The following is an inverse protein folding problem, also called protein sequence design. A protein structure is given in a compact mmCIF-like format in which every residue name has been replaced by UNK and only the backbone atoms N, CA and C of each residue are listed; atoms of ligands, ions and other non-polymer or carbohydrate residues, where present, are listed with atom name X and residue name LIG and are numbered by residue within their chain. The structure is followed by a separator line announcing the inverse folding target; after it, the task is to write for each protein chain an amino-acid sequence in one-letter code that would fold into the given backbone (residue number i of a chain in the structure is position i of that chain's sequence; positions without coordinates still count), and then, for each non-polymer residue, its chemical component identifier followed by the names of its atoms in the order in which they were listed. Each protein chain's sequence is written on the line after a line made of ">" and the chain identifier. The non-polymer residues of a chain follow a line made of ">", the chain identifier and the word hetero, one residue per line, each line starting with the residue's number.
data_IF_074640713382
#
_entry.id   IF_074640713382
#
_cell.length_a   1.000
_cell.length_b   1.000
_cell.length_c   1.000
_cell.angle_alpha   90.00
_cell.angle_beta   90.00
_cell.angle_gamma   90.00
#
_symmetry.space_group_name_H-M   'P 1'
#
loop_
_entity.id
_entity.type
_entity.pdbx_description
1 polymer ?
#
# COMPACT_ATOMS: atom_id res chain seq x y z
N UNK A 1 30.02 -29.00 -23.82
CA UNK A 1 30.55 -27.73 -25.23
C UNK A 1 29.04 -27.13 -24.97
N UNK A 2 27.79 -27.11 -24.45
CA UNK A 2 26.79 -26.36 -23.97
C UNK A 2 26.83 -25.27 -23.03
N UNK A 3 27.83 -25.32 -21.84
CA UNK A 3 28.43 -24.23 -20.86
C UNK A 3 29.14 -23.45 -21.13
N UNK A 4 30.27 -23.71 -22.73
CA UNK A 4 30.84 -23.18 -23.42
C UNK A 4 29.83 -21.87 -24.57
N UNK A 5 29.10 -22.72 -25.19
CA UNK A 5 28.45 -21.53 -25.65
C UNK A 5 27.59 -20.55 -24.78
N UNK A 6 26.79 -21.32 -23.97
CA UNK A 6 25.73 -20.16 -22.77
C UNK A 6 27.01 -19.01 -22.32
N UNK A 7 28.09 -19.42 -22.05
CA UNK A 7 29.85 -18.39 -21.11
C UNK A 7 29.62 -17.78 -22.29
N UNK A 8 29.66 -17.25 -24.14
CA UNK A 8 29.98 -17.17 -25.00
C UNK A 8 29.05 -16.43 -24.83
N UNK A 9 27.43 -16.59 -25.34
CA UNK A 9 26.51 -15.60 -25.29
C UNK A 9 26.53 -14.99 -24.43
N UNK A 10 26.41 -15.31 -22.90
CA UNK A 10 26.36 -13.85 -22.33
C UNK A 10 27.65 -13.55 -22.11
N UNK A 11 28.92 -13.05 -22.75
CA UNK A 11 29.83 -12.45 -23.42
C UNK A 11 29.03 -11.28 -24.09
N UNK A 12 28.72 -12.13 -25.12
CA UNK A 12 28.30 -11.26 -26.43
C UNK A 12 26.51 -10.52 -26.03
N UNK A 13 26.13 -10.93 -25.03
CA UNK A 13 25.07 -9.56 -24.76
C UNK A 13 25.64 -8.86 -23.52
N UNK A 14 27.08 -9.21 -23.50
CA UNK A 14 27.24 -7.98 -22.06
C UNK A 14 27.03 -8.31 -20.93
N UNK A 15 26.36 -9.55 -20.89
CA UNK A 15 26.39 -10.12 -18.98
C UNK A 15 27.76 -10.13 -18.19
N UNK A 16 28.46 -11.10 -19.34
CA UNK A 16 29.79 -11.46 -18.54
C UNK A 16 30.99 -10.57 -18.86
N UNK A 17 31.77 -10.53 -18.38
CA UNK A 17 33.23 -9.93 -18.96
C UNK A 17 33.67 -10.66 -18.95
N UNK A 18 34.95 -10.75 -19.96
CA UNK A 18 35.80 -11.93 -20.09
C UNK A 18 37.28 -11.25 -19.12
N UNK A 19 38.07 -11.89 -18.01
CA UNK A 19 39.61 -11.34 -18.21
C UNK A 19 40.56 -12.74 -18.00
N UNK A 20 41.19 -12.32 -19.06
CA UNK A 20 42.26 -13.48 -19.16
C UNK A 20 42.83 -13.82 -18.05
N UNK A 21 42.86 -15.18 -17.30
CA UNK A 21 43.88 -15.69 -16.49
C UNK A 21 45.17 -15.29 -17.07
N UNK A 22 46.17 -15.08 -15.80
CA UNK A 22 47.60 -14.26 -16.11
C UNK A 22 48.31 -15.03 -15.55
N UNK A 23 48.07 -16.39 -14.91
CA UNK A 23 48.97 -17.47 -14.28
C UNK A 23 49.87 -17.51 -15.31
N UNK A 24 50.93 -17.85 -14.69
CA UNK A 24 52.65 -18.63 -15.61
C UNK A 24 51.92 -19.96 -16.50
N UNK A 25 52.17 -19.88 -17.54
CA UNK A 25 51.47 -20.72 -18.19
C UNK A 25 53.00 -21.85 -18.16
N UNK A 26 52.55 -23.13 -18.06
CA UNK A 26 53.86 -23.67 -17.84
C UNK A 26 54.07 -25.42 -19.27
N UNK A 27 52.99 -25.00 -19.98
CA UNK A 27 53.05 -25.99 -21.14
C UNK A 27 52.49 -25.48 -21.95
N UNK A 28 52.72 -26.13 -23.43
CA UNK A 28 52.48 -25.34 -24.59
C UNK A 28 50.58 -26.17 -24.83
N UNK A 29 50.66 -27.01 -24.22
CA UNK A 29 49.20 -27.34 -24.15
C UNK A 29 47.73 -26.52 -23.17
N UNK A 30 49.02 -25.92 -22.36
CA UNK A 30 48.32 -24.86 -21.61
C UNK A 30 47.93 -23.66 -22.12
N UNK A 31 49.03 -23.25 -23.08
CA UNK A 31 49.17 -21.87 -23.73
C UNK A 31 47.85 -21.99 -24.80
N UNK A 32 47.56 -23.17 -25.29
CA UNK A 32 46.34 -23.12 -26.41
C UNK A 32 45.14 -23.42 -25.83
N UNK A 33 45.11 -23.77 -24.80
CA UNK A 33 43.84 -24.08 -23.38
C UNK A 33 43.56 -22.01 -23.09
N UNK A 34 43.25 -21.05 -23.91
CA UNK A 34 42.85 -20.04 -22.87
C UNK A 34 41.96 -20.53 -22.00
N UNK A 35 42.70 -20.37 -20.59
CA UNK A 35 41.59 -19.88 -19.49
C UNK A 35 41.13 -18.46 -19.04
N UNK A 36 39.80 -18.23 -19.43
CA UNK A 36 38.98 -16.90 -19.02
C UNK A 36 38.45 -17.17 -17.51
N UNK A 37 38.66 -16.16 -16.69
CA UNK A 37 38.27 -15.89 -15.50
C UNK A 37 36.77 -14.73 -16.32
N UNK A 38 35.24 -15.43 -15.91
CA UNK A 38 34.16 -14.55 -16.04
C UNK A 38 33.45 -13.97 -14.72
N UNK A 39 33.78 -12.37 -15.09
CA UNK A 39 32.89 -11.80 -14.03
C UNK A 39 31.73 -11.17 -14.67
N UNK A 40 30.84 -10.67 -13.71
CA UNK A 40 29.40 -10.48 -13.95
C UNK A 40 29.61 -8.88 -14.10
N UNK A 41 28.95 -8.69 -15.59
CA UNK A 41 28.79 -6.83 -15.31
C UNK A 41 27.87 -6.36 -14.30
N UNK A 42 28.28 -5.11 -14.45
CA UNK A 42 27.81 -3.92 -12.99
C UNK A 42 26.49 -4.25 -12.94
N UNK A 43 25.78 -4.43 -13.94
CA UNK A 43 24.13 -4.36 -14.62
C UNK A 43 23.83 -6.04 -14.37
N UNK A 44 24.71 -6.94 -14.44
CA UNK A 44 24.25 -8.16 -14.29
C UNK A 44 23.64 -7.87 -12.79
N UNK A 45 24.85 -7.70 -12.16
CA UNK A 45 24.78 -7.88 -10.71
C UNK A 45 23.62 -7.18 -9.95
N UNK A 46 23.24 -6.11 -10.52
CA UNK A 46 22.53 -5.04 -10.01
C UNK A 46 21.06 -5.78 -10.47
N UNK A 47 20.87 -6.41 -11.52
CA UNK A 47 19.75 -7.20 -12.15
C UNK A 47 19.80 -8.47 -11.21
N UNK A 48 20.99 -9.14 -10.47
CA UNK A 48 20.53 -10.25 -9.75
C UNK A 48 20.19 -10.18 -8.35
N UNK A 49 21.02 -8.87 -7.42
CA UNK A 49 20.40 -8.20 -6.57
C UNK A 49 18.49 -7.36 -6.78
N UNK A 50 18.68 -7.57 -7.88
CA UNK A 50 16.78 -7.44 -8.04
C UNK A 50 16.38 -8.22 -7.73
N UNK A 51 16.42 -9.47 -8.67
CA UNK A 51 15.79 -10.77 -8.16
C UNK A 51 15.90 -11.66 -6.95
N UNK A 52 16.94 -11.40 -6.69
CA UNK A 52 17.06 -11.56 -4.96
C UNK A 52 16.18 -10.73 -4.11
N UNK A 53 16.21 -9.57 -4.14
CA UNK A 53 15.21 -8.80 -3.71
C UNK A 53 13.76 -9.29 -3.90
N UNK A 54 13.45 -9.35 -5.21
CA UNK A 54 12.21 -10.18 -5.51
C UNK A 54 11.70 -11.20 -4.85
N UNK A 55 12.78 -12.12 -5.07
CA UNK A 55 12.46 -13.43 -4.16
C UNK A 55 12.77 -13.87 -3.22
N UNK A 56 13.03 -12.63 -1.98
CA UNK A 56 12.89 -12.22 -0.41
C UNK A 56 11.91 -11.75 -0.78
N UNK A 57 10.83 -11.04 -0.98
CA UNK A 57 9.68 -10.03 -0.86
C UNK A 57 8.93 -10.22 -0.11
N UNK A 58 8.85 -11.47 0.17
CA UNK A 58 7.81 -12.69 0.98
C UNK A 58 8.28 -12.92 2.01
N UNK A 59 9.69 -12.68 2.53
CA UNK A 59 9.66 -13.28 3.70
C UNK A 59 10.11 -11.73 4.65
N UNK A 60 10.66 -10.92 4.19
CA UNK A 60 10.36 -9.43 5.08
C UNK A 60 9.62 -8.70 4.62
N UNK A 61 8.30 -9.01 5.64
CA UNK A 61 7.46 -8.56 5.49
C UNK A 61 7.29 -6.98 5.86
N UNK A 62 7.55 -6.03 5.46
CA UNK A 62 7.45 -4.26 5.47
C UNK A 62 6.81 -4.30 7.07
N UNK A 63 7.71 -3.94 7.60
CA UNK A 63 7.09 -3.11 9.30
C UNK A 63 7.20 -1.88 9.61
N UNK A 64 5.72 -1.33 10.32
CA UNK A 64 6.13 -0.14 10.57
C UNK A 64 6.37 0.39 11.88
N UNK A 65 7.87 0.39 11.86
CA UNK A 65 8.50 0.74 13.06
C UNK A 65 8.53 2.06 13.45
N UNK A 66 7.95 2.26 14.20
CA UNK A 66 7.99 3.53 15.31
C UNK A 66 9.05 4.17 15.70
N UNK A 67 9.97 3.37 16.16
CA UNK A 67 11.71 3.24 16.80
C UNK A 67 12.20 4.13 15.37
N UNK A 68 12.09 4.26 14.14
CA UNK A 68 12.12 4.59 12.99
C UNK A 68 11.96 6.16 13.31
N UNK A 69 10.73 6.50 13.07
CA UNK A 69 10.54 7.95 13.12
C UNK A 69 11.30 8.65 14.63
N UNK A 70 11.60 7.85 15.85
CA UNK A 70 12.27 8.41 16.73
C UNK A 70 13.23 8.35 17.04
N UNK A 71 14.27 7.77 15.89
CA UNK A 71 15.80 8.10 15.15
C UNK A 71 15.82 9.04 14.45
N UNK A 72 15.03 9.13 13.00
CA UNK A 72 15.25 10.79 12.78
C UNK A 72 14.60 11.82 13.41
N UNK A 73 13.64 12.12 13.99
CA UNK A 73 13.48 12.85 15.25
C UNK A 73 14.48 13.30 16.30
N UNK A 74 15.47 12.48 16.95
CA UNK A 74 16.54 12.35 17.79
C UNK A 74 17.36 13.30 16.83
N UNK A 75 17.85 12.30 15.29
CA UNK A 75 18.91 13.12 14.32
C UNK A 75 18.17 14.40 14.07
N UNK A 76 17.40 14.79 14.05
CA UNK A 76 16.76 15.94 13.54
C UNK A 76 16.95 17.45 14.61
N UNK A 77 16.73 16.82 15.58
CA UNK A 77 16.94 17.29 16.80
C UNK A 77 18.62 17.64 17.15
N UNK A 78 19.80 17.27 16.51
CA UNK A 78 20.50 16.94 16.76
C UNK A 78 21.59 17.80 15.46
N UNK A 79 20.67 17.96 14.93
CA UNK A 79 21.23 19.22 13.49
C UNK A 79 22.00 20.49 13.70
N UNK A 80 21.31 21.20 14.81
CA UNK A 80 22.35 22.25 14.56
C UNK A 80 23.88 22.19 15.50
N UNK A 81 23.67 21.27 16.47
CA UNK A 81 25.11 20.61 16.67
C UNK A 81 26.07 20.05 15.68
N UNK A 82 25.73 19.60 14.68
CA UNK A 82 26.23 18.92 13.89
C UNK A 82 27.50 20.47 12.70
N UNK A 83 26.62 21.41 13.41
CA UNK A 83 27.15 22.85 12.28
C UNK A 83 28.69 23.28 13.25
N UNK A 84 28.46 22.55 14.31
CA UNK A 84 30.05 22.80 15.33
C UNK A 84 31.12 21.68 14.90
N UNK A 85 30.44 20.33 14.57
CA UNK A 85 31.12 18.96 14.80
C UNK A 85 32.04 18.63 13.84
N UNK A 86 33.30 17.93 13.72
CA UNK A 86 33.86 17.17 12.91
C UNK A 86 33.05 16.66 11.32
N UNK A 87 33.47 17.01 10.47
CA UNK A 87 33.10 16.45 8.64
C UNK A 87 32.98 14.72 9.04
N UNK A 88 33.46 14.02 9.86
CA UNK A 88 33.53 12.87 10.19
C UNK A 88 32.21 12.48 10.98
N UNK A 89 31.82 12.81 11.97
CA UNK A 89 31.09 12.78 12.71
C UNK A 89 29.18 13.21 11.53
N UNK A 90 30.03 14.75 11.27
CA UNK A 90 28.43 15.32 10.20
C UNK A 90 27.94 13.81 9.25
N UNK A 91 29.48 13.84 8.18
CA UNK A 91 29.01 12.57 7.35
C UNK A 91 28.35 11.47 7.43
N UNK A 92 28.79 10.67 9.03
CA UNK A 92 28.41 9.53 9.40
C UNK A 92 26.88 9.52 10.33
N UNK A 93 26.82 10.80 11.27
CA UNK A 93 25.04 11.43 11.22
C UNK A 93 24.08 11.53 9.75
N UNK A 94 24.72 12.22 8.90
CA UNK A 94 23.81 12.37 7.48
C UNK A 94 23.92 11.13 7.01
N UNK A 95 24.18 10.46 7.16
CA UNK A 95 24.28 8.81 6.17
C UNK A 95 23.07 8.32 7.02
N UNK A 96 23.80 8.14 8.30
CA UNK A 96 22.32 7.52 9.42
C UNK A 96 20.88 7.95 9.37
N UNK A 97 21.20 9.33 9.06
CA UNK A 97 19.85 9.99 9.17
C UNK A 97 19.38 9.61 7.49
N UNK A 98 19.80 9.87 6.28
CA UNK A 98 19.10 9.21 5.24
C UNK A 98 18.90 8.18 5.19
N UNK A 99 19.54 7.26 5.70
CA UNK A 99 19.61 5.70 5.31
C UNK A 99 17.99 4.62 6.03
N UNK A 100 17.95 6.00 7.45
CA UNK A 100 16.50 5.77 8.29
C UNK A 100 15.48 6.30 7.46
N UNK A 101 15.47 7.73 7.14
CA UNK A 101 14.70 8.05 6.08
C UNK A 101 14.07 7.18 4.86
N UNK A 102 15.04 6.68 4.45
CA UNK A 102 15.02 5.75 2.95
C UNK A 102 14.05 4.42 3.50
N UNK A 103 14.86 3.92 4.48
CA UNK A 103 13.93 2.73 5.56
C UNK A 103 12.52 3.30 5.67
N UNK A 104 12.56 4.13 6.06
CA UNK A 104 10.78 4.66 6.59
C UNK A 104 9.66 4.47 5.60
N UNK A 105 10.20 5.72 4.29
CA UNK A 105 9.41 5.87 3.33
C UNK A 105 8.98 4.35 2.72
N UNK A 106 10.20 3.62 2.09
CA UNK A 106 10.30 1.89 1.68
C UNK A 106 9.49 1.17 2.53
N UNK A 107 9.40 1.27 3.53
CA UNK A 107 8.71 0.11 4.55
C UNK A 107 7.14 0.42 4.82
N UNK A 108 7.05 1.92 4.64
CA UNK A 108 5.47 2.42 4.48
C UNK A 108 4.96 1.60 3.39
N UNK A 109 6.12 1.92 2.23
CA UNK A 109 5.15 1.99 0.81
C UNK A 109 4.94 0.32 0.80
N UNK A 110 5.58 0.17 1.12
CA UNK A 110 5.47 -1.65 1.06
C UNK A 110 4.54 -2.02 2.08
N UNK A 111 4.64 -1.75 3.18
CA UNK A 111 3.38 -1.92 4.28
C UNK A 111 1.92 -1.24 3.42
N UNK A 112 1.68 -0.67 2.84
CA UNK A 112 0.57 -0.03 2.44
C UNK A 112 -0.30 -0.35 0.84
N UNK A 113 1.07 -1.21 0.59
CA UNK A 113 0.72 -1.98 -0.67
C UNK A 113 0.08 -3.47 -0.74
N UNK A 114 0.95 -3.74 0.60
CA UNK A 114 0.24 -4.97 1.49
C UNK A 114 -0.76 -5.35 1.54
N UNK A 115 -1.39 -4.26 2.31
CA UNK A 115 -2.31 -4.13 3.40
C UNK A 115 -3.61 -3.88 1.79
N UNK A 116 -3.62 -3.25 0.74
CA UNK A 116 -4.21 -2.71 -0.43
C UNK A 116 -3.95 -4.06 -1.42
N UNK A 117 -3.41 -5.21 -0.77
CA UNK A 117 -3.25 -6.12 -1.93
C UNK A 117 -4.43 -7.36 -2.17
N UNK A 118 -4.95 -8.02 -3.10
CA UNK A 118 -6.13 -8.47 -2.97
C UNK A 118 -6.28 -9.73 -2.19
N UNK A 119 -4.66 -10.15 -1.90
CA UNK A 119 -4.46 -11.39 -1.12
C UNK A 119 -5.06 -10.65 0.41
N UNK A 120 -4.63 -10.28 0.77
CA UNK A 120 -5.16 -9.06 2.36
C UNK A 120 -6.56 -8.88 2.33
N UNK A 121 -7.17 -8.84 0.99
CA UNK A 121 -8.54 -8.31 0.92
C UNK A 121 -9.27 -9.97 1.29
N UNK A 122 -8.56 -11.03 0.44
CA UNK A 122 -9.09 -12.06 1.00
C UNK A 122 -9.11 -12.64 1.91
N UNK A 123 -7.59 -12.44 3.08
CA UNK A 123 -7.40 -12.34 3.95
C UNK A 123 -8.59 -12.18 4.91
N UNK A 124 -9.07 -11.16 4.73
CA UNK A 124 -9.39 -10.13 5.41
C UNK A 124 -11.31 -10.29 5.67
N UNK A 125 -11.98 -11.33 4.85
CA UNK A 125 -13.13 -11.82 4.97
C UNK A 125 -12.71 -13.77 5.12
N UNK A 126 -11.87 -13.74 5.79
CA UNK A 126 -11.80 -15.20 6.46
C UNK A 126 -12.40 -14.89 7.95
N UNK A 127 -12.25 -15.87 8.64
CA UNK A 127 -13.11 -16.48 9.70
C UNK A 127 -11.53 -16.35 10.67
N UNK A 128 -10.33 -16.65 10.20
CA UNK A 128 -9.14 -16.27 11.35
C UNK A 128 -8.58 -15.00 11.63
N UNK A 129 -9.10 -14.00 9.93
CA UNK A 129 -9.17 -12.92 10.57
C UNK A 129 -9.79 -12.35 12.14
N UNK A 130 -10.66 -12.76 12.03
CA UNK A 130 -11.37 -12.12 13.07
C UNK A 130 -10.67 -11.95 14.76
N UNK A 131 -9.46 -12.80 14.78
CA UNK A 131 -8.67 -13.61 15.74
C UNK A 131 -7.11 -12.36 16.04
N UNK A 132 -7.14 -12.73 14.24
CA UNK A 132 -6.03 -11.42 14.19
C UNK A 132 -6.33 -9.88 14.01
N UNK A 133 -7.53 -9.53 14.06
CA UNK A 133 -7.72 -8.44 13.52
C UNK A 133 -6.92 -7.28 14.82
N UNK A 134 -7.61 -7.36 15.88
CA UNK A 134 -7.11 -6.90 16.97
C UNK A 134 -6.05 -6.24 17.48
N UNK A 135 -4.64 -7.47 17.18
CA UNK A 135 -3.25 -7.00 16.93
C UNK A 135 -2.82 -6.15 15.63
N UNK A 136 -3.61 -6.29 14.97
CA UNK A 136 -3.26 -5.83 13.16
C UNK A 136 -3.78 -4.21 13.75
N UNK A 137 -5.01 -3.82 14.31
CA UNK A 137 -5.31 -2.42 14.16
C UNK A 137 -4.72 -2.31 15.89
N UNK A 138 -4.18 -2.64 16.69
CA UNK A 138 -3.39 -2.48 18.31
C UNK A 138 -1.80 -1.88 16.84
N UNK A 139 -1.34 -3.05 16.56
CA UNK A 139 -0.58 -2.34 16.16
C UNK A 139 -0.14 -0.84 14.65
N UNK A 140 -1.21 -0.78 14.40
CA UNK A 140 -1.81 0.55 13.46
C UNK A 140 -1.67 1.47 14.69
N UNK A 141 -2.54 1.14 15.34
CA UNK A 141 -2.12 2.62 16.64
C UNK A 141 -1.37 2.96 16.90
N UNK A 142 -0.56 1.51 17.34
CA UNK A 142 0.45 2.30 17.99
C UNK A 142 1.76 3.14 17.05
N UNK A 143 1.61 2.78 15.42
CA UNK A 143 2.22 3.22 13.86
C UNK A 143 1.79 5.01 14.72
N UNK A 144 -0.11 5.17 14.47
CA UNK A 144 0.12 6.65 14.68
C UNK A 144 0.25 7.41 15.41
N UNK A 145 0.53 6.59 16.87
CA UNK A 145 0.90 7.81 18.34
C UNK A 145 2.02 7.53 17.87
N UNK A 146 3.14 6.92 17.53
CA UNK A 146 4.11 6.97 16.90
C UNK A 146 4.54 8.44 15.67
N UNK A 147 3.51 8.44 15.56
CA UNK A 147 3.88 8.88 13.96
C UNK A 147 3.36 10.99 14.36
N UNK A 148 2.01 10.53 15.05
CA UNK A 148 2.06 11.58 16.08
C UNK A 148 2.89 12.74 16.62
N UNK A 149 3.61 11.95 17.81
CA UNK A 149 4.43 12.73 18.38
C UNK A 149 5.97 13.04 18.25
N UNK A 150 6.14 12.19 16.73
CA UNK A 150 7.23 12.84 16.26
C UNK A 150 7.53 13.90 15.09
N UNK A 151 6.28 13.88 14.10
CA UNK A 151 6.14 14.66 13.10
C UNK A 151 6.28 15.85 13.29
N UNK A 152 5.52 16.40 14.27
CA UNK A 152 5.83 17.97 14.51
C UNK A 152 6.97 18.87 15.08
N UNK A 153 7.73 17.98 16.36
CA UNK A 153 9.10 17.95 16.20
C UNK A 153 10.19 17.83 15.13
N UNK A 154 9.98 16.86 14.50
CA UNK A 154 10.83 16.88 13.06
C UNK A 154 10.15 18.00 11.89
N UNK A 155 8.91 18.49 11.56
CA UNK A 155 8.21 19.33 11.52
C UNK A 155 9.38 20.72 11.77
N UNK A 156 8.67 20.89 12.86
CA UNK A 156 9.45 22.48 13.80
C UNK A 156 10.99 22.40 13.67
N UNK A 157 11.75 21.40 13.55
CA UNK A 157 13.33 21.15 13.52
C UNK A 157 13.90 21.59 12.09
N UNK A 158 12.79 21.15 11.25
CA UNK A 158 13.40 21.40 10.00
C UNK A 158 12.71 23.04 9.48
N UNK A 159 11.95 23.21 9.85
CA UNK A 159 11.34 25.12 9.45
C UNK A 159 12.28 26.11 10.54
N UNK A 160 12.98 25.84 11.31
CA UNK A 160 13.66 26.86 12.34
C UNK A 160 15.23 26.03 11.77
N UNK A 161 15.72 25.82 11.24
CA UNK A 161 17.05 25.42 10.71
C UNK A 161 17.58 26.91 10.06
N UNK A 162 18.18 27.56 10.19
CA UNK A 162 19.31 28.82 9.65
C UNK A 162 19.57 28.17 8.52
N UNK A 163 19.49 28.89 7.86
CA UNK A 163 20.37 28.89 5.95
C UNK A 163 21.46 28.51 6.67
N UNK A 164 22.82 29.49 7.21
CA UNK A 164 24.09 29.34 7.40
C UNK A 164 24.21 28.25 7.65
N UNK A 165 23.75 27.52 8.68
CA UNK A 165 23.74 26.13 9.83
C UNK A 165 23.76 25.15 8.79
N UNK A 166 23.30 24.86 7.96
CA UNK A 166 22.77 24.09 6.54
C UNK A 166 23.87 24.46 5.40
N UNK A 167 24.36 25.23 4.98
CA UNK A 167 25.62 25.49 4.75
C UNK A 167 26.87 25.55 4.84
N UNK A 168 26.46 25.46 6.47
CA UNK A 168 27.87 24.97 7.00
C UNK A 168 28.03 23.11 7.26
N UNK A 169 27.57 22.72 7.68
CA UNK A 169 26.67 21.27 7.07
C UNK A 169 26.78 20.51 5.63
N UNK A 170 26.40 21.28 4.88
CA UNK A 170 26.63 20.80 3.09
C UNK A 170 27.68 20.62 2.78
N UNK A 171 28.81 22.06 3.16
CA UNK A 171 30.29 22.23 3.06
C UNK A 171 30.95 20.67 3.90
N UNK A 172 30.83 20.38 4.82
CA UNK A 172 31.44 19.30 5.73
C UNK A 172 31.37 18.10 4.89
N UNK A 173 29.91 17.70 4.50
CA UNK A 173 29.50 16.69 3.35
C UNK A 173 29.99 16.64 2.24
N UNK A 174 30.69 17.68 1.54
CA UNK A 174 30.85 17.67 0.17
C UNK A 174 32.54 17.49 0.68
N UNK A 175 33.31 18.32 1.32
CA UNK A 175 34.97 17.82 2.34
C UNK A 175 34.95 16.53 2.82
N UNK A 176 33.73 15.99 3.21
CA UNK A 176 34.17 14.21 2.97
C UNK A 176 34.54 13.57 2.61
N UNK A 177 33.21 13.70 1.19
CA UNK A 177 32.95 12.76 0.04
C UNK A 177 34.15 13.01 -1.08
N UNK A 178 34.58 14.43 -1.00
CA UNK A 178 35.47 14.67 -1.95
C UNK A 178 36.52 13.80 -1.37
N UNK A 179 37.01 13.13 -0.28
CA UNK A 179 38.10 12.73 0.51
C UNK A 179 38.37 10.62 0.20
N UNK A 180 36.70 10.52 -0.17
CA UNK A 180 36.73 9.46 -0.68
C UNK A 180 37.42 8.84 -2.47
N UNK A 181 38.41 8.28 -2.35
CA UNK A 181 38.81 7.96 -3.79
C UNK A 181 37.60 6.82 -4.32
N UNK A 182 37.39 7.14 -5.31
CA UNK A 182 36.69 6.43 -6.69
C UNK A 182 37.54 6.49 -8.03
N UNK A 183 37.89 4.89 -8.33
CA UNK A 183 38.18 4.44 -9.66
C UNK A 183 37.64 4.84 -10.93
N UNK A 184 36.36 5.12 -11.00
CA UNK A 184 35.77 5.41 -12.13
C UNK A 184 35.10 6.98 -12.67
N UNK A 185 34.79 7.48 -11.38
CA UNK A 185 34.12 8.78 -11.92
C UNK A 185 34.76 10.15 -10.57
N UNK A 186 35.29 11.39 -11.84
CA UNK A 186 35.43 12.81 -11.49
C UNK A 186 33.95 13.39 -10.99
N UNK A 187 33.98 12.89 -9.57
CA UNK A 187 32.40 13.20 -8.90
C UNK A 187 33.27 15.02 -8.79
N UNK A 188 32.17 15.98 -9.19
CA UNK A 188 32.35 17.35 -8.88
C UNK A 188 31.93 17.94 -7.56
N UNK A 189 32.55 18.84 -6.57
CA UNK A 189 31.53 19.25 -6.02
C UNK A 189 30.26 19.90 -5.74
N UNK A 190 29.80 19.87 -7.33
CA UNK A 190 28.92 20.53 -7.64
C UNK A 190 27.54 19.51 -7.80
N UNK A 191 27.88 18.18 -8.03
CA UNK A 191 26.83 17.27 -8.08
C UNK A 191 27.06 16.36 -6.35
N UNK A 192 28.24 16.83 -5.56
CA UNK A 192 27.84 16.18 -4.27
C UNK A 192 27.41 17.10 -3.38
N UNK A 193 27.22 18.31 -3.76
CA UNK A 193 26.29 19.45 -2.91
C UNK A 193 24.97 19.24 -3.22
N UNK A 194 24.66 19.21 -4.85
CA UNK A 194 23.22 19.09 -5.42
C UNK A 194 22.77 18.24 -4.81
N UNK A 195 23.01 17.04 -4.56
CA UNK A 195 22.63 14.97 -4.32
C UNK A 195 22.37 15.29 -2.58
N UNK A 196 23.54 15.78 -1.65
CA UNK A 196 22.94 16.57 -0.43
C UNK A 196 21.71 17.56 0.00
N UNK A 197 21.56 18.44 -0.93
CA UNK A 197 20.46 19.31 -1.49
C UNK A 197 19.39 18.39 -1.38
N UNK A 198 19.46 17.77 -2.29
CA UNK A 198 18.02 17.17 -3.27
C UNK A 198 17.59 15.95 -1.83
N UNK A 199 18.47 15.39 -1.24
CA UNK A 199 18.12 14.43 -0.36
C UNK A 199 17.32 15.31 1.15
N UNK A 200 18.26 15.93 1.28
CA UNK A 200 17.70 17.26 2.46
C UNK A 200 16.34 17.53 1.92
N UNK A 201 15.98 18.19 1.03
CA UNK A 201 14.97 18.38 -0.07
C UNK A 201 13.90 17.48 0.06
N UNK A 202 14.09 16.36 -0.10
CA UNK A 202 12.93 14.90 0.31
C UNK A 202 12.63 14.50 1.28
N UNK A 203 13.10 14.95 2.18
CA UNK A 203 13.27 14.55 4.07
C UNK A 203 12.03 15.86 3.93
N UNK A 204 12.35 17.16 3.78
CA UNK A 204 11.92 18.83 3.73
C UNK A 204 10.51 18.31 3.09
N UNK A 205 10.24 17.99 2.04
CA UNK A 205 8.62 18.13 1.32
C UNK A 205 7.95 16.38 2.16
N UNK A 206 8.60 15.45 2.58
CA UNK A 206 7.99 14.18 2.47
C UNK A 206 7.01 15.18 4.26
N UNK A 207 8.00 15.76 5.57
CA UNK A 207 7.33 16.17 7.09
C UNK A 207 6.66 17.35 6.45
N UNK A 208 6.90 18.49 6.21
CA UNK A 208 6.30 19.56 6.10
C UNK A 208 5.45 20.56 4.53
N UNK A 209 5.69 18.76 3.29
CA UNK A 209 5.46 19.28 2.21
C UNK A 209 6.02 20.75 1.51
N UNK A 210 5.80 20.94 -0.17
CA UNK A 210 5.61 21.53 -0.83
C UNK A 210 4.30 22.50 -1.18
N UNK A 211 4.80 24.19 -1.82
CA UNK A 211 4.01 24.28 -1.99
C UNK A 211 2.31 23.99 -1.96
N UNK A 212 1.27 23.90 -1.74
CA UNK A 212 0.38 23.97 -2.35
C UNK A 212 -0.52 22.12 -2.06
N UNK A 213 0.90 21.71 -1.95
CA UNK A 213 0.49 19.96 -1.59
C UNK A 213 0.73 19.49 -0.12
N UNK A 214 -0.01 18.63 0.19
CA UNK A 214 -0.41 18.35 1.88
C UNK A 214 0.81 17.45 1.98
N UNK A 215 1.39 17.21 3.33
CA UNK A 215 3.05 16.66 3.75
C UNK A 215 2.17 15.19 3.13
N UNK A 216 3.86 13.67 3.38
CA UNK A 216 3.35 12.41 2.71
C UNK A 216 2.76 11.97 4.57
N UNK A 217 3.64 12.39 5.21
CA UNK A 217 3.59 12.31 7.00
C UNK A 217 1.66 12.61 6.90
N UNK A 218 1.15 13.30 6.72
CA UNK A 218 -0.37 13.55 6.99
C UNK A 218 -0.80 12.90 6.07
N UNK A 219 -0.52 12.43 4.73
CA UNK A 219 -1.52 11.55 3.77
C UNK A 219 -1.10 9.92 4.71
N UNK A 220 0.12 9.74 5.05
CA UNK A 220 0.47 8.41 5.82
C UNK A 220 -0.56 8.14 6.79
N UNK A 221 -1.12 9.09 7.81
CA UNK A 221 -1.93 9.30 9.13
C UNK A 221 -3.42 8.97 8.62
N UNK A 222 -3.77 9.84 7.31
CA UNK A 222 -5.10 9.38 7.04
C UNK A 222 -5.42 7.99 5.67
N UNK A 223 -4.33 7.76 4.99
CA UNK A 223 -4.18 6.15 4.57
C UNK A 223 -4.53 4.94 5.36
N UNK A 224 -3.54 5.55 7.07
CA UNK A 224 -3.52 4.07 8.24
C UNK A 224 -4.67 4.27 8.75
N UNK A 225 -5.95 5.23 8.98
CA UNK A 225 -6.81 5.61 9.95
C UNK A 225 -7.81 5.06 8.97
N UNK A 226 -8.02 5.32 7.72
CA UNK A 226 -8.95 4.61 6.67
C UNK A 226 -8.89 3.10 6.10
N UNK A 227 -7.38 2.56 6.35
CA UNK A 227 -7.02 1.18 6.87
C UNK A 227 -7.85 0.30 7.61
N UNK A 228 -7.69 1.01 8.99
CA UNK A 228 -8.27 0.62 10.01
C UNK A 228 -9.65 0.53 10.32
N UNK A 229 -10.42 1.59 9.46
CA UNK A 229 -11.87 1.48 9.46
C UNK A 229 -12.30 0.49 8.16
N UNK A 230 -11.32 0.47 7.32
CA UNK A 230 -11.68 -0.51 6.36
C UNK A 230 -11.72 -2.11 7.23
N UNK A 231 -10.45 -2.09 7.67
CA UNK A 231 -10.20 -3.81 8.46
C UNK A 231 -11.69 -3.77 9.85
N UNK A 232 -11.96 -2.50 10.76
CA UNK A 232 -13.16 -2.69 11.46
C UNK A 232 -14.65 -2.75 10.62
N UNK A 233 -14.99 -2.72 9.75
CA UNK A 233 -15.71 -2.50 8.87
C UNK A 233 -15.85 -4.33 8.25
N UNK A 234 -15.11 -4.39 7.74
CA UNK A 234 -14.37 -6.47 7.16
C UNK A 234 -14.94 -6.91 8.71
N UNK A 235 -14.39 -6.84 9.86
CA UNK A 235 -14.51 -7.79 10.91
C UNK A 235 -16.30 -7.81 11.68
N UNK A 236 -17.07 -6.29 11.67
CA UNK A 236 -18.09 -6.27 11.64
C UNK A 236 -19.10 -7.30 10.52
N UNK A 237 -18.54 -6.76 9.61
CA UNK A 237 -19.62 -7.79 8.69
C UNK A 237 -19.59 -9.53 8.83
N UNK A 238 -18.39 -9.20 8.73
CA UNK A 238 -18.12 -11.28 9.32
C UNK A 238 -18.63 -11.87 10.46
N UNK A 239 -18.51 -11.01 11.25
CA UNK A 239 -19.04 -10.89 13.26
C UNK A 239 -20.92 -11.08 12.57
N UNK A 240 -21.59 -10.09 11.90
CA UNK A 240 -22.85 -10.05 11.91
C UNK A 240 -23.19 -11.21 10.93
N UNK A 241 -22.20 -11.80 10.04
CA UNK A 241 -22.80 -13.14 9.47
C UNK A 241 -22.31 -14.41 10.25
N UNK A 242 -21.57 -14.40 10.96
CA UNK A 242 -21.51 -15.36 11.65
C UNK A 242 -22.47 -15.19 12.75
N UNK A 243 -22.78 -14.56 13.67
CA UNK A 243 -24.32 -14.10 14.03
C UNK A 243 -25.52 -14.67 13.22
N UNK A 244 -25.90 -14.29 12.64
CA UNK A 244 -26.48 -14.87 11.46
C UNK A 244 -27.13 -15.95 11.20
N UNK A 245 -25.47 -16.82 10.88
CA UNK A 245 -26.27 -17.96 10.85
C UNK A 245 -25.51 -18.87 11.60
N UNK A 246 -25.66 -18.66 12.95
CA UNK A 246 -26.03 -19.41 14.14
C UNK A 246 -27.83 -19.46 14.46
N UNK A 247 -27.96 -17.75 14.88
CA UNK A 247 -29.40 -17.86 14.71
C UNK A 247 -30.55 -18.13 13.67
N UNK A 248 -30.40 -17.54 12.39
CA UNK A 248 -30.93 -17.93 11.48
C UNK A 248 -31.40 -19.66 11.43
N UNK A 249 -30.97 -20.72 11.58
CA UNK A 249 -31.14 -21.80 11.70
C UNK A 249 -32.13 -22.19 12.53
N UNK A 250 -32.08 -21.24 13.97
CA UNK A 250 -33.05 -21.46 14.43
C UNK A 250 -35.06 -20.61 14.88
N UNK A 251 -34.20 -19.36 14.19
CA UNK A 251 -34.94 -18.31 14.01
C UNK A 251 -36.38 -18.92 12.39
N UNK A 252 -35.33 -19.88 11.47
CA UNK A 252 -36.41 -20.93 10.40
C UNK A 252 -37.14 -21.40 11.06
N UNK A 253 -36.54 -22.48 12.06
CA UNK A 253 -37.13 -23.37 12.26
C UNK A 253 -37.94 -22.83 13.17
N UNK A 254 -38.20 -22.01 14.01
CA UNK A 254 -39.22 -21.48 14.69
C UNK A 254 -40.17 -20.92 14.24
N UNK A 255 -40.29 -20.30 12.87
CA UNK A 255 -40.68 -19.89 11.27
C UNK A 255 -41.60 -21.18 11.25
N UNK A 256 -41.01 -21.93 10.46
CA UNK A 256 -41.78 -23.06 10.32
C UNK A 256 -42.39 -23.67 10.81
N UNK A 257 -41.96 -23.77 12.48
CA UNK A 257 -42.97 -24.10 13.53
C UNK A 257 -44.41 -23.80 13.54
N UNK A 258 -44.05 -22.35 13.53
CA UNK A 258 -45.39 -21.52 13.49
C UNK A 258 -45.96 -21.75 12.29
N UNK A 259 -45.89 -21.66 10.60
CA UNK A 259 -46.80 -22.14 9.77
C UNK A 259 -46.97 -23.68 9.86
N UNK A 260 -46.74 -24.66 10.34
CA UNK A 260 -47.06 -25.63 10.55
C UNK A 260 -48.17 -25.92 11.42
N UNK A 261 -48.42 -24.98 12.45
CA UNK A 261 -49.13 -24.70 13.42
C UNK A 261 -50.80 -23.75 12.49
N UNK A 262 -50.84 -23.31 11.25
CA UNK A 262 -51.61 -22.64 10.86
C UNK A 262 -52.43 -23.99 10.28
N UNK A 263 -54.40 -23.68 10.67
CA UNK A 263 -54.92 -24.50 10.82
C UNK A 263 -56.10 -24.16 8.93
N UNK A 264 -55.30 -22.73 8.78
CA UNK A 264 -55.82 -22.80 7.45
C UNK A 264 -55.28 -21.77 6.55
N UNK A 265 -55.15 -21.88 5.53
CA UNK A 265 -54.11 -21.15 4.35
C UNK A 265 -54.72 -19.70 4.48
N UNK A 266 -55.50 -18.74 5.04
CA UNK A 266 -55.39 -17.84 5.04
C UNK A 266 -54.90 -17.19 6.49
N UNK A 267 -54.77 -18.06 7.02
CA UNK A 267 -54.02 -17.89 8.31
C UNK A 267 -52.62 -17.78 7.77
N UNK A 268 -51.94 -18.86 7.39
CA UNK A 268 -50.85 -18.86 6.52
C UNK A 268 -50.35 -18.04 5.52
N UNK A 269 -50.94 -17.59 4.94
CA UNK A 269 -50.62 -16.02 4.47
C UNK A 269 -50.81 -14.60 5.28
N UNK A 270 -51.30 -14.46 6.01
CA UNK A 270 -51.78 -13.46 7.20
C UNK A 270 -50.20 -13.95 7.68
N UNK A 271 -49.79 -14.80 8.40
CA UNK A 271 -48.39 -15.03 9.09
C UNK A 271 -47.41 -14.99 7.88
N UNK A 272 -47.34 -15.05 6.92
CA UNK A 272 -46.45 -14.92 5.69
C UNK A 272 -46.13 -13.64 5.51
N UNK A 273 -47.05 -12.61 5.60
CA UNK A 273 -47.16 -11.21 5.25
C UNK A 273 -46.80 -10.18 6.52
N UNK A 274 -47.06 -11.35 7.99
CA UNK A 274 -46.20 -10.20 9.02
C UNK A 274 -44.58 -10.85 9.35
N UNK A 275 -44.26 -12.12 8.88
CA UNK A 275 -42.84 -12.39 8.88
C UNK A 275 -41.77 -11.88 7.79
N UNK A 276 -42.24 -12.11 6.75
CA UNK A 276 -41.72 -11.15 5.66
C UNK A 276 -41.71 -9.96 4.94
N UNK A 277 -42.73 -9.39 5.90
CA UNK A 277 -42.21 -7.97 6.01
C UNK A 277 -43.00 -7.04 4.87
N UNK A 278 -44.02 -8.27 3.58
CA UNK A 278 -44.56 -7.48 2.37
C UNK A 278 -45.07 -6.38 2.60
N UNK A 279 -45.24 -5.53 3.87
CA UNK A 279 -46.00 -4.33 3.87
C UNK A 279 -45.66 -3.04 3.75
N UNK A 280 -44.29 -3.12 3.74
CA UNK A 280 -43.59 -1.75 3.56
C UNK A 280 -42.16 -1.29 3.23
N UNK A 281 -41.48 -1.08 1.71
CA UNK A 281 -40.22 -0.62 1.66
C UNK A 281 -40.50 0.55 0.92
N UNK A 282 -41.70 1.22 2.17
CA UNK A 282 -41.95 2.71 1.31
C UNK A 282 -41.61 3.98 2.27
N UNK A 283 -41.37 3.66 3.23
CA UNK A 283 -40.27 4.54 4.76
C UNK A 283 -38.58 4.57 4.14
N UNK A 284 -38.26 3.91 2.88
CA UNK A 284 -37.16 3.92 2.35
C UNK A 284 -36.53 4.89 1.37
N UNK A 285 -37.48 5.28 0.69
CA UNK A 285 -37.69 5.57 -0.64
C UNK A 285 -38.75 7.21 -1.06
N UNK A 286 -39.62 7.48 -0.41
CA UNK A 286 -40.12 8.73 -0.74
C UNK A 286 -40.21 9.85 0.24
N UNK A 287 -40.31 10.87 0.02
CA UNK A 287 -40.95 11.65 0.81
C UNK A 287 -42.33 11.08 0.90
N UNK A 288 -42.94 11.06 2.29
CA UNK A 288 -44.10 10.73 2.98
C UNK A 288 -44.59 12.32 2.74
N UNK A 289 -45.80 12.76 2.10
CA UNK A 289 -46.72 13.82 2.55
C UNK A 289 -47.10 13.57 4.04
N UNK A 290 -46.82 14.12 4.74
CA UNK A 290 -47.43 13.89 6.10
C UNK A 290 -48.70 14.90 5.83
N UNK A 291 -49.79 14.40 6.34
CA UNK A 291 -51.25 15.61 6.67
C UNK A 291 -51.00 16.81 7.40
N UNK A 292 -50.11 16.57 8.56
CA UNK A 292 -49.74 17.59 9.21
C UNK A 292 -48.27 17.93 9.55
N UNK A 293 -47.61 18.71 10.01
CA UNK A 293 -46.38 19.51 10.22
C UNK A 293 -45.86 19.16 11.84
N UNK A 294 -47.11 18.71 12.58
CA UNK A 294 -47.10 18.49 14.31
C UNK A 294 -46.08 17.27 14.59
N UNK A 295 -44.79 18.04 15.34
CA UNK A 295 -43.79 16.61 15.30
C UNK A 295 -44.46 15.53 16.86
N UNK A 296 -46.05 16.20 17.42
CA UNK A 296 -46.41 15.33 18.46
C UNK A 296 -47.71 14.18 17.83
N UNK A 297 -47.56 13.58 16.65
CA UNK A 297 -48.76 12.83 16.27
C UNK A 297 -47.22 11.93 16.01
N UNK A 298 -47.29 10.83 16.15
CA UNK A 298 -46.66 9.37 15.87
C UNK A 298 -46.77 8.78 14.55
N UNK A 299 -45.74 8.08 14.05
CA UNK A 299 -46.09 7.44 12.63
C UNK A 299 -47.39 6.70 12.74
N UNK A 300 -47.73 6.06 13.62
CA UNK A 300 -49.09 5.38 14.07
C UNK A 300 -50.41 5.78 13.89
N UNK A 301 -50.28 7.01 13.71
CA UNK A 301 -51.77 7.94 14.09
C UNK A 301 -51.95 8.11 12.69
N UNK A 302 -51.08 7.80 11.74
CA UNK A 302 -51.26 8.14 9.91
C UNK A 302 -52.16 7.62 9.33
N UNK A 303 -52.78 8.01 8.74
CA UNK A 303 -53.65 6.54 8.09
C UNK A 303 -53.15 5.66 6.96
N UNK A 304 -52.96 4.40 6.84
CA UNK A 304 -52.24 3.75 6.27
C UNK A 304 -52.36 4.00 4.40
N UNK A 305 -51.10 4.12 4.00
CA UNK A 305 -50.95 3.98 2.42
C UNK A 305 -51.56 2.86 2.02
N UNK A 306 -52.52 2.42 0.76
CA UNK A 306 -53.35 1.32 0.35
C UNK A 306 -51.80 1.63 -1.05
N UNK A 307 -51.67 0.60 -1.23
CA UNK A 307 -50.71 0.40 -2.44
C UNK A 307 -51.28 -0.69 -3.67
N UNK A 308 -51.68 -0.29 -4.46
CA UNK A 308 -51.96 -1.82 -5.18
C UNK A 308 -50.96 -2.23 -6.37
N UNK A 309 -50.32 -3.35 -5.44
CA UNK A 309 -49.69 -4.13 -6.23
C UNK A 309 -49.71 -4.50 -7.20
N UNK A 310 -49.14 -4.37 -8.35
CA UNK A 310 -49.03 -4.66 -9.82
C UNK A 310 -48.49 -6.04 -10.12
N UNK A 311 -48.43 -7.37 -10.65
CA UNK A 311 -47.75 -8.01 -10.79
C UNK A 311 -46.62 -7.57 -11.30
N UNK A 312 -45.24 -8.22 -11.28
CA UNK A 312 -44.40 -7.66 -12.23
C UNK A 312 -43.87 -8.16 -13.08
N UNK A 313 -44.08 -8.09 -13.96
CA UNK A 313 -44.16 -8.62 -15.65
C UNK A 313 -42.59 -8.90 -15.95
N UNK A 314 -42.07 -9.69 -15.47
CA UNK A 314 -40.54 -9.76 -16.36
C UNK A 314 -40.56 -10.09 -17.80
N UNK A 315 -40.49 -8.62 -18.38
CA UNK A 315 -39.94 -8.49 -19.79
C UNK A 315 -38.57 -9.31 -19.76
N UNK A 316 -38.55 -10.46 -20.63
CA UNK A 316 -37.34 -11.31 -20.88
C UNK A 316 -37.10 -10.61 -22.05
N UNK A 317 -35.67 -9.51 -21.78
CA UNK A 317 -34.57 -9.18 -22.23
C UNK A 317 -33.83 -9.97 -23.10
N UNK A 318 -34.00 -10.98 -24.65
CA UNK A 318 -32.69 -11.45 -24.58
C UNK A 318 -31.64 -10.83 -24.53
N UNK A 319 -30.68 -11.29 -23.89
CA UNK A 319 -29.34 -10.70 -24.18
C UNK A 319 -28.55 -11.19 -25.15
N UNK A 320 -28.57 -9.57 -26.14
CA UNK A 320 -27.24 -9.72 -27.49
C UNK A 320 -26.27 -10.52 -27.11
N UNK A 321 -26.03 -10.88 -27.80
CA UNK A 321 -24.82 -11.73 -27.83
C UNK A 321 -23.45 -10.50 -28.19
N UNK A 322 -22.92 -10.75 -26.82
CA UNK A 322 -21.67 -9.59 -26.95
C UNK A 322 -20.83 -10.34 -28.08
N UNK A 323 -20.66 -9.77 -28.72
CA UNK A 323 -19.94 -9.40 -30.09
C UNK A 323 -18.26 -9.91 -29.66
N UNK A 324 -17.65 -10.46 -30.22
CA UNK A 324 -16.37 -11.15 -29.55
C UNK A 324 -15.41 -9.58 -29.56
N UNK A 325 -14.28 -9.87 -29.14
CA UNK A 325 -13.38 -8.72 -28.88
C UNK A 325 -12.80 -8.38 -30.25
N UNK A 326 -12.63 -9.82 -31.03
CA UNK A 326 -12.17 -9.45 -32.55
C UNK A 326 -13.02 -9.02 -33.43
N UNK A 327 -14.62 -9.00 -33.46
CA UNK A 327 -15.59 -8.05 -34.19
C UNK A 327 -15.58 -6.39 -34.00
N UNK A 328 -15.10 -6.30 -32.38
CA UNK A 328 -15.31 -5.27 -32.39
C UNK A 328 -13.80 -4.60 -32.54
N UNK A 329 -12.90 -5.47 -33.06
CA UNK A 329 -11.66 -4.73 -33.54
C UNK A 329 -11.93 -4.28 -34.33
N UNK A 330 -12.16 -5.17 -35.37
CA UNK A 330 -12.11 -5.40 -37.10
C UNK A 330 -13.39 -4.28 -37.48
N UNK A 331 -14.51 -3.68 -36.61
CA UNK A 331 -15.24 -2.93 -37.11
C UNK A 331 -14.74 -1.20 -36.27
N UNK A 332 -13.74 -1.27 -35.18
CA UNK A 332 -12.67 0.04 -35.27
C UNK A 332 -11.69 0.39 -36.16
N UNK A 333 -11.63 -0.78 -36.76
CA UNK A 333 -10.51 -0.27 -38.12
C UNK A 333 -11.20 -0.12 -39.39
N UNK A 334 -12.33 -0.56 -39.45
CA UNK A 334 -13.30 0.01 -40.69
C UNK A 334 -13.67 1.65 -40.39
N UNK A 335 -13.93 2.07 -39.04
CA UNK A 335 -14.43 3.53 -38.83
C UNK A 335 -13.18 4.51 -38.95
N UNK A 336 -11.88 3.53 -39.02
CA UNK A 336 -11.03 4.76 -38.90
C UNK A 336 -10.08 4.89 -40.55
N UNK A 337 -10.69 3.50 -41.55
CA UNK A 337 -10.85 3.69 -43.07
C UNK A 337 -11.10 4.62 -43.67
N UNK A 338 -12.51 5.05 -43.28
CA UNK A 338 -13.52 6.33 -43.64
C UNK A 338 -13.08 7.64 -43.30
#
# INVERSE_FOLDING_TARGET
>A
EQCQQDLTMLTEWKNLNTIQDTRRVSSIEEFKNKKYRYQMSEYSVEIERLVIRLENLFIEGASLEPTLLERIRRNMERFPEMAGKDKNEVYTWWTDLNNDFMRLNQNYQDYIRDLNSVKAEEMMRTKEFLVFKDRLIEYLRSFIKGLQRNVGVIEECLKTQESDMREAVFDKIVEYELLIPRMEVEVSEKMIRRKAEGRFKSIYDWFVGSEGQENEAAKLFDVTNEIIRRITRYAAQLSEKNALGANRKEEYRKVAEMFMRCENLEEAHKMSAMVFGMEKTFHIAGDQVRETDSMNRGVYEEKPIQIELKPRVRTYREKTKRSSIIESTEKKLETRRK
#
